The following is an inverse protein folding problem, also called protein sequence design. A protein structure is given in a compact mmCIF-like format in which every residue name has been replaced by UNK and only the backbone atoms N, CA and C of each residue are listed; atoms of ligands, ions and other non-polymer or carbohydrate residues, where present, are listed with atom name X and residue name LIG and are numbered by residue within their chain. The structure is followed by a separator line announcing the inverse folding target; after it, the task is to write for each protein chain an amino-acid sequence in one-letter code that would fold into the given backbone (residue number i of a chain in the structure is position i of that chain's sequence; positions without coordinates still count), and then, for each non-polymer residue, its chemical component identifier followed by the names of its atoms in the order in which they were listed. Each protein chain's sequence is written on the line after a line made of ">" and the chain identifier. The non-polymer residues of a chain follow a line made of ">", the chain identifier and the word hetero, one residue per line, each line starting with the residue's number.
data_IF_177329332182
#
_entry.id   IF_177329332182
#
_cell.length_a   1.000
_cell.length_b   1.000
_cell.length_c   1.000
_cell.angle_alpha   90.00
_cell.angle_beta   90.00
_cell.angle_gamma   90.00
#
_symmetry.space_group_name_H-M   'P 1'
#
loop_
_entity.id
_entity.type
_entity.pdbx_description
1 polymer ?
#
# COMPACT_ATOMS: atom_id res chain seq x y z
N UNK A 1 18.15 2.52 -20.12
CA UNK A 1 16.69 2.16 -19.63
C UNK A 1 16.10 2.95 -20.21
N UNK A 2 14.65 2.43 -20.46
CA UNK A 2 13.51 3.28 -21.54
C UNK A 2 13.38 4.63 -20.43
N UNK A 3 12.68 5.52 -20.85
CA UNK A 3 12.93 7.26 -19.86
C UNK A 3 11.18 6.48 -19.43
N UNK A 4 10.69 5.73 -19.56
CA UNK A 4 8.75 5.35 -19.12
C UNK A 4 8.86 4.61 -17.97
N UNK A 5 10.45 3.65 -17.59
CA UNK A 5 10.29 3.07 -16.64
C UNK A 5 11.39 3.85 -15.40
N UNK A 6 11.63 4.90 -15.99
CA UNK A 6 11.99 5.84 -14.74
C UNK A 6 11.20 6.63 -14.05
N UNK A 7 9.92 6.67 -15.13
CA UNK A 7 8.65 7.60 -14.24
C UNK A 7 8.27 6.73 -12.87
N UNK A 8 8.29 5.54 -13.60
CA UNK A 8 7.37 4.47 -12.66
C UNK A 8 7.91 4.44 -11.44
N UNK A 9 8.91 3.92 -11.23
CA UNK A 9 10.06 3.87 -10.22
C UNK A 9 9.74 5.32 -9.58
N UNK A 10 10.13 6.28 -9.91
CA UNK A 10 9.82 7.45 -9.03
C UNK A 10 8.71 7.47 -8.29
N UNK A 11 7.39 7.14 -9.20
CA UNK A 11 6.16 7.66 -8.70
C UNK A 11 6.22 6.39 -7.23
N UNK A 12 6.77 5.07 -7.71
CA UNK A 12 6.49 4.31 -6.62
C UNK A 12 7.16 4.15 -5.33
N UNK A 13 8.72 5.29 -5.49
CA UNK A 13 9.33 6.01 -4.31
C UNK A 13 8.71 6.74 -3.76
N UNK A 14 7.59 7.83 -4.60
CA UNK A 14 6.48 8.65 -3.78
C UNK A 14 5.62 7.93 -2.69
N UNK A 15 4.95 7.03 -3.42
CA UNK A 15 4.12 6.04 -2.70
C UNK A 15 4.32 5.39 -1.54
N UNK A 16 5.96 4.68 -1.58
CA UNK A 16 6.21 4.25 -0.45
C UNK A 16 6.60 5.20 0.54
N UNK A 17 6.84 6.30 -0.06
CA UNK A 17 6.95 7.41 1.20
C UNK A 17 5.04 7.76 1.78
N UNK A 18 4.35 7.89 0.75
CA UNK A 18 3.02 8.65 1.11
C UNK A 18 2.66 7.41 2.02
N UNK A 19 2.75 5.68 1.76
CA UNK A 19 2.04 4.97 2.79
C UNK A 19 2.38 4.60 3.90
N UNK A 20 4.55 5.17 4.09
CA UNK A 20 5.14 5.08 5.78
C UNK A 20 4.63 5.85 6.27
N UNK A 21 3.69 7.29 6.12
CA UNK A 21 3.22 8.55 6.51
C UNK A 21 2.39 7.93 7.03
N UNK A 22 1.14 7.28 5.91
CA UNK A 22 -0.10 7.11 6.59
C UNK A 22 0.24 5.71 7.34
N UNK A 23 1.01 5.01 7.41
CA UNK A 23 1.09 4.16 8.16
C UNK A 23 1.66 5.07 9.81
N UNK A 24 2.43 5.52 9.88
CA UNK A 24 2.60 6.43 11.11
C UNK A 24 1.50 7.74 11.84
N UNK A 25 0.43 7.90 10.61
CA UNK A 25 -0.52 8.76 11.03
C UNK A 25 -1.93 7.73 11.76
N UNK A 26 -1.60 6.41 11.04
CA UNK A 26 -2.52 5.77 11.75
C UNK A 26 -2.80 5.39 13.47
N UNK A 27 -1.84 5.76 14.47
CA UNK A 27 -1.78 5.47 15.94
C UNK A 27 -2.19 6.37 15.97
N UNK A 28 -2.81 7.26 15.50
CA UNK A 28 -3.84 8.29 15.73
C UNK A 28 -5.39 7.81 16.27
N UNK A 29 -5.80 6.65 14.94
CA UNK A 29 -6.82 6.12 15.48
C UNK A 29 -7.20 4.67 16.09
N UNK A 30 -8.47 4.82 16.42
CA UNK A 30 -9.21 3.92 17.45
C UNK A 30 -8.46 2.14 17.22
N UNK A 31 -8.70 1.95 15.91
CA UNK A 31 -8.29 0.42 15.47
C UNK A 31 -7.49 0.56 14.32
N UNK A 32 -5.86 0.52 14.52
CA UNK A 32 -4.54 0.97 14.08
C UNK A 32 -4.35 -0.26 13.54
N UNK A 33 -4.12 -1.11 13.78
CA UNK A 33 -3.15 -2.47 13.73
C UNK A 33 -3.51 -3.09 12.27
N UNK A 34 -4.57 -3.33 11.67
CA UNK A 34 -4.86 -4.13 10.29
C UNK A 34 -4.09 -3.02 9.21
N UNK A 35 -4.57 -1.31 9.38
CA UNK A 35 -4.69 -0.24 8.62
C UNK A 35 -2.85 -0.11 8.19
N UNK A 36 -2.47 0.04 9.51
CA UNK A 36 -0.40 -0.09 9.84
C UNK A 36 -0.37 -1.24 9.45
N UNK A 37 -0.58 -2.32 9.29
CA UNK A 37 0.08 -3.70 9.01
C UNK A 37 -0.20 -3.61 6.80
N UNK A 38 -1.68 -3.05 6.29
CA UNK A 38 -1.77 -2.60 5.35
C UNK A 38 -0.56 -1.91 4.34
N UNK A 39 -0.31 -0.62 5.62
CA UNK A 39 0.58 0.49 5.01
C UNK A 39 1.46 0.13 4.75
N UNK A 40 2.10 -1.08 5.91
CA UNK A 40 3.70 -1.21 5.91
C UNK A 40 3.82 -2.16 4.53
N UNK A 41 3.04 -2.99 4.53
CA UNK A 41 3.27 -3.97 3.24
C UNK A 41 3.16 -3.27 1.84
N UNK A 42 2.58 -2.21 1.94
CA UNK A 42 2.50 -1.41 0.41
C UNK A 42 3.55 -0.59 0.51
N UNK A 43 4.38 0.06 1.53
CA UNK A 43 5.20 0.54 1.57
C UNK A 43 6.78 0.17 1.07
N UNK A 44 6.55 -1.05 1.47
CA UNK A 44 7.81 -2.12 1.11
C UNK A 44 7.57 -2.34 -0.07
N UNK A 45 6.48 -3.06 -0.36
CA UNK A 45 6.12 -3.24 -2.04
C UNK A 45 6.58 -2.48 -2.83
N UNK A 46 6.42 -1.25 -3.23
CA UNK A 46 6.65 0.02 -3.69
C UNK A 46 8.36 0.12 -2.91
N UNK A 47 8.96 0.34 -2.21
CA UNK A 47 10.38 0.28 -1.87
C UNK A 47 11.20 -0.43 -3.12
N UNK A 48 10.60 -2.21 -2.80
CA UNK A 48 11.18 -3.33 -3.67
C UNK A 48 11.30 -2.84 -5.11
N UNK A 49 9.97 -2.37 -5.64
CA UNK A 49 9.80 -2.35 -6.96
C UNK A 49 10.34 -1.06 -6.85
N UNK A 50 11.14 0.16 -6.71
CA UNK A 50 11.70 0.87 -6.78
C UNK A 50 13.56 0.45 -6.72
N UNK A 51 13.42 -0.38 -5.48
CA UNK A 51 14.48 -1.00 -6.14
C UNK A 51 15.10 -1.94 -7.33
N UNK A 52 14.36 -2.65 -8.17
CA UNK A 52 13.88 -3.10 -8.93
C UNK A 52 14.49 -5.15 -8.41
N UNK A 53 13.70 -5.15 -7.19
CA UNK A 53 14.21 -6.31 -6.24
C UNK A 53 12.64 -6.44 -5.82
N UNK A 54 11.60 -6.06 -6.51
CA UNK A 54 10.51 -6.46 -6.60
C UNK A 54 10.04 -7.70 -7.56
N UNK A 55 9.54 -9.22 -7.23
CA UNK A 55 9.23 -10.52 -8.00
C UNK A 55 7.63 -10.14 -8.19
N UNK A 56 7.29 -10.52 -9.55
CA UNK A 56 6.15 -10.76 -10.41
C UNK A 56 5.29 -11.63 -9.00
N UNK A 57 5.42 -12.69 -9.20
CA UNK A 57 4.71 -13.55 -7.78
C UNK A 57 4.04 -13.41 -6.63
N UNK A 58 4.86 -12.27 -6.15
CA UNK A 58 4.39 -11.50 -5.04
C UNK A 58 3.63 -10.00 -4.89
N UNK A 59 3.84 -9.87 -6.38
CA UNK A 59 3.02 -8.75 -6.67
C UNK A 59 1.56 -8.99 -7.02
N UNK A 60 1.71 -9.84 -7.47
CA UNK A 60 0.02 -11.06 -7.39
C UNK A 60 -0.92 -11.29 -6.07
N UNK A 61 0.14 -12.18 -5.56
CA UNK A 61 -0.04 -12.48 -4.20
C UNK A 61 -0.84 -11.18 -3.14
N UNK A 62 0.07 -10.60 -3.16
CA UNK A 62 -0.01 -8.82 -2.38
C UNK A 62 -1.67 -8.22 -2.62
N UNK A 63 -1.77 -8.40 -4.43
CA UNK A 63 -2.84 -7.59 -4.97
C UNK A 63 -3.82 -9.03 -4.26
N UNK A 64 -3.97 -10.07 -4.65
CA UNK A 64 -5.25 -10.75 -3.94
C UNK A 64 -5.93 -10.86 -2.73
N UNK A 65 -4.48 -10.50 -1.70
CA UNK A 65 -4.54 -9.89 -0.69
C UNK A 65 -4.89 -8.89 -0.53
N UNK A 66 -4.96 -7.67 -0.98
CA UNK A 66 -5.10 -6.47 -0.43
C UNK A 66 -7.37 -6.53 -0.61
N UNK A 67 -7.04 -7.09 -2.49
CA UNK A 67 -8.06 -7.15 -2.95
C UNK A 67 -9.49 -7.58 -1.73
N UNK A 68 -9.32 -8.88 -1.57
CA UNK A 68 -9.94 -9.77 -0.02
C UNK A 68 -10.04 -9.05 1.33
N UNK A 69 -9.18 -8.41 1.06
CA UNK A 69 -8.97 -7.18 2.28
C UNK A 69 -10.11 -6.57 2.28
N UNK A 70 -9.85 -5.58 1.28
CA UNK A 70 -10.68 -4.41 0.95
C UNK A 70 -12.34 -5.11 1.14
N UNK A 71 -12.84 -6.46 0.38
CA UNK A 71 -13.91 -7.04 0.79
C UNK A 71 -14.01 -7.26 1.72
N UNK A 72 -13.21 -7.49 2.64
CA UNK A 72 -13.94 -8.14 3.85
C UNK A 72 -13.71 -7.25 5.29
N UNK A 73 -12.92 -5.87 5.05
CA UNK A 73 -13.01 -4.40 5.52
C UNK A 73 -14.36 -4.01 5.34
N UNK A 74 -14.88 -4.29 3.64
CA UNK A 74 -16.40 -3.44 3.61
C UNK A 74 -17.15 -3.07 4.59
N UNK A 75 -17.36 -1.92 5.07
CA UNK A 75 -18.51 -1.63 6.01
C UNK A 75 -19.72 -1.90 5.51
N UNK A 76 -20.81 -2.26 6.13
CA UNK A 76 -21.86 -2.76 5.79
C UNK A 76 -22.68 -1.38 5.34
N UNK A 77 -22.81 -0.11 6.19
CA UNK A 77 -23.41 1.43 6.11
C UNK A 77 -22.28 1.84 6.07
N UNK A 78 -22.28 2.60 4.86
CA UNK A 78 -21.00 4.27 4.35
C UNK A 78 -21.43 4.74 6.00
N UNK A 79 -20.30 5.59 6.76
CA UNK A 79 -20.34 6.05 8.13
C UNK A 79 -19.69 7.39 7.83
N UNK A 80 -19.21 7.47 5.99
CA UNK A 80 -19.09 9.14 6.28
C UNK A 80 -19.81 10.53 6.00
N UNK A 81 -18.95 11.55 6.03
CA UNK A 81 -19.81 12.54 6.16
C UNK A 81 -21.35 12.83 5.65
N UNK A 82 -22.05 12.96 6.59
CA UNK A 82 -23.53 13.32 6.39
C UNK A 82 -23.83 14.59 6.69
#
# INVERSE_FOLDING_TARGET
>A
MSGKRKTVRIIALIFALLFSCAAILQYNDPDPFIWILFYCTAAISCFLFFANRFPFILGILLGLIYFGGAVWVWPAKFEGVS
#
